data_IF_784141371611
#
_entry.id   IF_784141371611
#
_cell.length_a   1.000
_cell.length_b   1.000
_cell.length_c   1.000
_cell.angle_alpha   90.00
_cell.angle_beta   90.00
_cell.angle_gamma   90.00
#
_symmetry.space_group_name_H-M   'P 1'
#
loop_
_entity.id
_entity.type
_entity.pdbx_description
1 polymer ?
#
# COMPACT_ATOMS: atom_id res chain seq x y z
N UNK A 1 5.19 -20.83 5.42
CA UNK A 1 5.17 -19.31 5.06
C UNK A 1 6.39 -18.79 4.32
N UNK A 2 6.67 -18.33 4.01
CA UNK A 2 8.42 -17.71 3.04
C UNK A 2 8.81 -16.28 4.24
N UNK A 3 9.32 -16.54 5.12
CA UNK A 3 9.45 -16.13 6.27
C UNK A 3 10.10 -14.85 5.46
N UNK A 4 9.53 -13.42 5.50
CA UNK A 4 9.76 -12.04 5.33
C UNK A 4 10.92 -11.74 5.59
N UNK A 5 11.76 -11.58 4.26
CA UNK A 5 13.69 -11.35 5.11
C UNK A 5 13.52 -10.02 5.25
N UNK A 6 13.91 -9.79 6.36
CA UNK A 6 14.05 -8.46 7.83
C UNK A 6 14.72 -7.19 6.77
N UNK A 7 15.39 -8.25 5.85
CA UNK A 7 16.57 -6.82 4.67
C UNK A 7 15.61 -6.66 4.13
N UNK A 8 14.67 -7.36 3.38
CA UNK A 8 13.61 -7.33 2.33
C UNK A 8 12.76 -5.62 3.20
N UNK A 9 12.19 -6.03 3.83
CA UNK A 9 11.60 -5.01 4.85
C UNK A 9 12.36 -3.62 5.34
N UNK A 10 13.37 -3.61 5.68
CA UNK A 10 14.13 -2.74 5.77
C UNK A 10 14.65 -1.90 4.68
N UNK A 11 14.28 -2.71 3.37
CA UNK A 11 14.48 -1.88 2.12
C UNK A 11 13.55 -0.90 1.75
N UNK A 12 12.67 -1.87 2.03
CA UNK A 12 11.10 -1.19 1.50
C UNK A 12 10.70 -0.05 2.51
N UNK A 13 10.80 -0.49 3.98
CA UNK A 13 10.97 1.34 4.71
C UNK A 13 11.70 1.74 4.38
N UNK A 14 12.89 2.15 4.09
CA UNK A 14 13.91 2.84 3.50
C UNK A 14 13.45 3.55 2.36
N UNK A 15 12.47 3.11 1.75
CA UNK A 15 11.94 3.29 0.14
C UNK A 15 12.82 2.90 -0.81
N UNK A 16 14.08 1.95 -0.82
CA UNK A 16 14.75 1.35 -1.30
C UNK A 16 14.66 0.26 -2.63
N UNK A 17 13.15 0.04 -2.17
CA UNK A 17 12.81 -0.73 -3.47
C UNK A 17 11.37 0.25 -4.42
N UNK A 18 11.77 0.52 -5.39
CA UNK A 18 11.14 1.37 -6.36
C UNK A 18 10.07 1.20 -6.70
N UNK A 19 8.85 1.82 -5.93
CA UNK A 19 7.24 1.44 -6.82
C UNK A 19 7.28 1.10 -8.34
N UNK A 20 6.65 0.34 -8.60
CA UNK A 20 6.12 0.19 -10.22
C UNK A 20 5.23 0.55 -10.40
N UNK A 21 4.43 0.77 -9.66
CA UNK A 21 2.66 1.36 -10.07
C UNK A 21 2.65 2.22 -8.87
N UNK A 22 1.78 3.27 -9.08
CA UNK A 22 1.20 4.01 -8.03
C UNK A 22 0.04 4.05 -8.07
N UNK A 23 -1.15 3.98 -7.44
CA UNK A 23 -2.54 4.76 -7.40
C UNK A 23 -2.77 5.89 -6.25
N UNK A 24 -3.28 6.85 -6.59
CA UNK A 24 -3.53 7.96 -5.80
C UNK A 24 -5.46 8.12 -5.45
N UNK A 25 -5.65 7.74 -4.34
CA UNK A 25 -7.01 7.76 -3.51
C UNK A 25 -7.62 8.70 -2.43
N UNK A 26 -6.06 10.20 -2.52
CA UNK A 26 -7.15 11.05 -1.81
C UNK A 26 -8.29 11.95 -2.12
N UNK A 27 -8.83 11.94 -1.08
CA UNK A 27 -10.40 13.10 -1.86
C UNK A 27 -11.29 12.15 -2.01
N UNK A 28 -10.87 10.48 -2.30
CA UNK A 28 -12.05 9.56 -2.28
C UNK A 28 -13.12 9.38 -1.38
N UNK A 29 -14.16 9.25 -1.23
CA UNK A 29 -15.00 8.57 -0.20
C UNK A 29 -14.33 7.30 0.38
N UNK A 30 -14.42 6.45 1.29
CA UNK A 30 -14.03 5.41 1.76
C UNK A 30 -14.36 3.75 0.76
N UNK A 31 -15.41 4.31 0.49
CA UNK A 31 -15.77 2.96 -0.23
C UNK A 31 -15.31 2.87 -1.71
N UNK A 32 -15.27 4.11 -2.06
CA UNK A 32 -14.60 4.45 -3.68
C UNK A 32 -13.15 4.14 -3.73
N UNK A 33 -12.66 4.37 -2.45
CA UNK A 33 -11.25 4.17 -2.16
C UNK A 33 -10.83 2.72 -1.56
N UNK A 34 -11.76 1.87 -1.21
CA UNK A 34 -11.31 0.37 -1.61
C UNK A 34 -11.48 -0.23 -2.57
N UNK A 35 -12.48 -0.31 -3.03
CA UNK A 35 -12.82 -0.29 -4.74
C UNK A 35 -11.88 -0.80 -5.16
N UNK A 36 -11.35 0.92 -5.51
CA UNK A 36 -9.80 1.25 -6.55
C UNK A 36 -9.00 0.54 -5.47
N UNK A 37 -8.64 0.42 -4.59
CA UNK A 37 -7.39 -0.46 -3.85
C UNK A 37 -7.60 -1.95 -4.64
N UNK A 38 -8.63 -2.10 -4.51
CA UNK A 38 -8.53 -3.90 -4.32
C UNK A 38 -8.80 -3.91 -5.81
N UNK A 39 -9.27 -3.12 -7.29
CA UNK A 39 -8.89 -3.37 -7.99
C UNK A 39 -7.22 -2.90 -8.98
N UNK A 40 -6.76 -2.07 -8.30
CA UNK A 40 -5.12 -1.69 -8.44
C UNK A 40 -4.62 -2.61 -7.42
N UNK A 41 -4.64 -2.98 -6.56
CA UNK A 41 -3.65 -4.69 -6.17
C UNK A 41 -3.91 -5.99 -6.66
N UNK A 42 -4.94 -6.14 -7.21
CA UNK A 42 -5.32 -7.23 -8.40
C UNK A 42 -4.44 -7.21 -9.91
N UNK A 43 -4.58 -6.10 -10.35
CA UNK A 43 -4.13 -5.84 -11.07
C UNK A 43 -2.38 -5.37 -11.05
N UNK A 44 -2.06 -4.95 -10.09
CA UNK A 44 -0.25 -4.89 -9.70
C UNK A 44 -0.15 -6.27 -9.98
N UNK A 45 -0.44 -7.06 -9.11
CA UNK A 45 -0.01 -8.36 -9.03
C UNK A 45 -0.54 -8.92 -9.81
N UNK A 46 -1.60 -9.09 -10.90
CA UNK A 46 -1.26 -9.90 -12.19
C UNK A 46 -0.45 -9.84 -13.12
N UNK A 47 -0.33 -8.41 -13.27
CA UNK A 47 1.15 -7.66 -13.92
C UNK A 47 2.64 -7.87 -13.42
N UNK A 48 2.37 -8.60 -11.93
CA UNK A 48 4.00 -9.29 -11.76
C UNK A 48 4.68 -8.00 -11.38
N UNK A 49 4.16 -6.99 -11.32
CA UNK A 49 4.63 -5.78 -10.07
C UNK A 49 4.99 -5.96 -8.72
N UNK A 50 6.19 -5.96 -8.10
CA UNK A 50 6.75 -6.23 -7.08
C UNK A 50 6.39 -5.22 -5.57
N UNK A 51 6.72 -3.93 -6.29
CA UNK A 51 6.61 -2.39 -5.32
C UNK A 51 5.67 -1.91 -5.54
N UNK A 52 4.65 -1.45 -4.99
CA UNK A 52 3.52 -0.07 -5.39
C UNK A 52 3.64 0.62 -4.16
N UNK A 53 2.88 2.07 -4.73
CA UNK A 53 2.97 3.01 -3.58
C UNK A 53 1.13 3.62 -4.11
N UNK A 54 0.73 3.30 -2.52
CA UNK A 54 -0.58 3.55 -2.25
C UNK A 54 -0.83 4.74 -1.83
N UNK A 55 -1.28 6.17 -2.51
CA UNK A 55 -1.31 7.34 -2.02
C UNK A 55 -2.60 7.10 -1.17
N UNK A 56 -2.82 8.10 0.08
CA UNK A 56 -4.57 8.21 1.35
C UNK A 56 -4.40 9.15 1.17
N UNK A 57 -3.42 10.03 1.14
CA UNK A 57 -3.63 11.43 1.80
C UNK A 57 -2.70 11.51 3.19
N UNK A 58 -3.07 12.76 3.75
CA UNK A 58 -2.37 12.40 5.58
C UNK A 58 -3.67 13.04 6.37
N UNK A 59 -4.62 13.60 5.66
CA UNK A 59 -5.73 13.50 5.94
C UNK A 59 -5.40 14.87 6.93
N UNK A 60 -7.15 15.71 7.59
CA UNK A 60 -7.34 16.44 8.34
C UNK A 60 -6.69 16.18 9.96
N UNK A 61 -5.99 16.98 10.55
CA UNK A 61 -5.93 16.35 11.94
C UNK A 61 -7.43 17.01 12.92
N UNK A 62 -7.91 17.86 12.46
CA UNK A 62 -9.25 17.55 13.36
C UNK A 62 -10.17 16.76 12.69
N UNK A 63 -10.60 15.50 11.73
CA UNK A 63 -10.97 14.95 11.84
C UNK A 63 -10.62 13.17 12.37
N UNK A 64 -9.18 13.75 12.85
CA UNK A 64 -8.54 12.49 13.51
C UNK A 64 -7.52 11.89 12.68
N UNK A 65 -7.22 12.31 11.30
CA UNK A 65 -6.62 11.77 10.39
C UNK A 65 -7.54 11.26 9.11
N UNK A 66 -6.98 11.27 7.64
CA UNK A 66 -7.43 10.91 6.55
C UNK A 66 -8.21 9.66 7.06
N UNK A 67 -9.48 9.06 6.73
CA UNK A 67 -10.23 7.84 7.10
C UNK A 67 -9.45 6.51 6.40
N UNK A 68 -9.29 7.09 5.18
CA UNK A 68 -8.58 6.22 3.85
C UNK A 68 -7.53 5.52 4.49
N UNK A 69 -6.63 6.55 5.27
CA UNK A 69 -5.08 5.92 5.67
C UNK A 69 -5.63 5.48 7.14
N UNK A 70 -6.31 5.66 7.75
CA UNK A 70 -6.81 4.71 9.13
C UNK A 70 -7.29 3.46 8.88
N UNK A 71 -7.90 3.25 7.57
CA UNK A 71 -8.14 1.84 7.28
C UNK A 71 -7.77 1.32 6.55
N UNK A 72 -6.58 1.78 5.45
CA UNK A 72 -5.17 0.99 4.76
C UNK A 72 -4.88 -0.37 5.60
N UNK A 73 -4.25 -0.54 6.61
CA UNK A 73 -4.03 -1.43 7.44
C UNK A 73 -4.68 -2.67 7.34
N UNK A 74 -5.93 -2.26 7.59
CA UNK A 74 -7.18 -3.28 7.73
C UNK A 74 -7.51 -3.81 6.44
N UNK A 75 -7.95 -2.97 5.19
CA UNK A 75 -7.75 -3.19 4.18
C UNK A 75 -6.24 -3.80 3.35
N UNK A 76 -5.16 -3.80 3.89
CA UNK A 76 -3.98 -4.25 3.01
C UNK A 76 -4.36 -6.13 3.53
N UNK A 77 -4.47 -6.14 4.81
CA UNK A 77 -4.72 -7.54 5.56
C UNK A 77 -6.27 -7.93 5.71
N UNK A 78 -7.40 -7.58 4.77
CA UNK A 78 -8.04 -8.10 4.47
C UNK A 78 -8.10 -9.46 3.73
N UNK A 79 -9.00 -10.68 3.95
CA UNK A 79 -8.55 -11.85 2.88
C UNK A 79 -8.47 -11.35 1.19
N UNK A 80 -9.08 -11.26 0.33
CA UNK A 80 -9.06 -10.41 -0.55
C UNK A 80 -7.37 -9.97 -1.34
N UNK A 81 -6.65 -9.49 -0.35
CA UNK A 81 -5.68 -8.58 -0.54
C UNK A 81 -4.14 -9.41 0.08
N UNK A 82 -4.51 -9.79 1.12
CA UNK A 82 -3.65 -10.52 2.12
C UNK A 82 -2.84 -11.65 0.97
N UNK A 83 -3.63 -12.27 0.31
CA UNK A 83 -3.36 -13.29 -0.14
C UNK A 83 -2.32 -12.66 -1.59
N UNK A 84 -2.42 -11.55 -1.96
CA UNK A 84 -1.39 -11.05 -2.91
C UNK A 84 -0.26 -9.94 -1.86
N UNK A 85 -0.43 -9.78 -1.08
CA UNK A 85 0.58 -9.45 -0.46
C UNK A 85 1.68 -9.69 0.68
N UNK A 86 2.91 -9.35 0.52
CA UNK A 86 3.79 -9.75 0.89
C UNK A 86 4.37 -8.90 2.42
N UNK A 87 4.17 -7.65 2.29
CA UNK A 87 4.46 -6.82 3.59
C UNK A 87 3.88 -5.25 3.04
N UNK A 88 3.79 -4.42 3.36
CA UNK A 88 3.65 -2.98 3.70
C UNK A 88 4.28 -2.08 4.67
N UNK A 89 4.62 -0.90 4.34
CA UNK A 89 5.36 0.13 5.15
C UNK A 89 5.19 1.72 4.75
N UNK A 90 4.86 2.32 5.99
CA UNK A 90 4.90 3.84 5.24
C UNK A 90 5.37 4.26 4.57
N UNK A 91 5.57 5.33 3.40
CA UNK A 91 6.25 5.87 2.43
C UNK A 91 7.27 6.66 3.54
N UNK A 92 8.57 6.88 2.58
CA UNK A 92 9.49 7.96 3.05
C UNK A 92 8.55 9.19 2.81
N UNK A 93 9.14 10.42 3.30
CA UNK A 93 8.64 11.65 2.74
C UNK A 93 8.62 12.51 1.25
N UNK A 94 10.10 11.78 0.42
CA UNK A 94 9.75 12.02 -1.14
C UNK A 94 8.75 11.25 -1.87
N UNK A 95 7.92 10.73 -1.36
CA UNK A 95 7.07 9.43 -1.97
C UNK A 95 5.53 9.75 -1.10
N UNK A 96 5.87 10.78 -0.63
CA UNK A 96 3.86 10.88 0.29
C UNK A 96 3.98 10.56 2.08
N UNK A 97 5.44 10.43 2.63
CA UNK A 97 5.15 10.02 4.00
C UNK A 97 4.50 9.51 4.19
N UNK A 98 4.16 9.81 5.54
CA UNK A 98 2.85 9.28 6.39
C UNK A 98 1.39 9.36 6.02
N UNK A 99 0.92 9.88 4.39
CA UNK A 99 0.20 9.89 3.39
C UNK A 99 -0.03 9.03 3.07
N UNK A 100 1.36 8.16 2.63
CA UNK A 100 1.15 7.04 1.37
C UNK A 100 1.71 5.55 2.25
N UNK A 101 1.59 4.69 0.92
CA UNK A 101 2.49 3.20 1.95
C UNK A 101 2.94 2.92 0.32
N UNK A 102 4.14 2.16 0.84
CA UNK A 102 4.49 1.06 0.05
C UNK A 102 3.66 -0.38 0.51
N UNK A 103 3.57 -1.13 -1.17
CA UNK A 103 2.84 -2.16 -0.55
C UNK A 103 3.66 -3.44 -1.54
N UNK A 104 4.36 -4.24 -0.75
CA UNK A 104 5.17 -5.68 -1.05
C UNK A 104 4.40 -6.55 -1.48
N UNK A 105 4.57 -6.85 -2.93
CA UNK A 105 3.45 -8.01 -3.70
C UNK A 105 4.22 -9.16 -3.18
N UNK A 106 3.33 -10.07 -3.55
CA UNK A 106 4.17 -11.37 -3.49
C UNK A 106 4.48 -11.96 -5.22
N UNK A 107 5.40 -12.77 -5.34
CA UNK A 107 5.54 -13.13 -6.60
C UNK A 107 4.40 -14.22 -7.32
N UNK A 108 4.15 -13.97 -8.43
CA UNK A 108 3.44 -14.84 -9.20
C UNK A 108 4.02 -16.05 -9.51
N UNK A 109 4.12 -16.94 -9.08
CA UNK A 109 4.97 -18.52 -9.50
C UNK A 109 3.80 -18.41 -10.68
#
# INVERSE_FOLDING_TARGET
AADLDRRTMDRLRKGRLRPEGRIDLHGMTANRAHSALNQFLANAHSGGKRCVLVITGKGSVKEGGGVIRREMPAWLNAPENRIRILGFAQAQPGDGGGGAFYVLLKRRR
#
